data_IF_618653874258
#
_entry.id   IF_618653874258
#
_cell.length_a   1.000
_cell.length_b   1.000
_cell.length_c   1.000
_cell.angle_alpha   90.00
_cell.angle_beta   90.00
_cell.angle_gamma   90.00
#
_symmetry.space_group_name_H-M   'P 1'
#
loop_
_entity.id
_entity.type
_entity.pdbx_description
1 polymer ?
#
# COMPACT_ATOMS: atom_id res chain seq x y z
N UNK A 1 -13.70 -11.49 18.59
CA UNK A 1 -14.04 -12.35 17.43
C UNK A 1 -13.21 -12.01 16.20
N UNK A 2 -13.20 -12.63 15.03
CA UNK A 2 -12.47 -12.09 13.67
C UNK A 2 -13.35 -10.61 13.07
N UNK A 3 -14.10 -10.71 13.36
CA UNK A 3 -15.11 -9.35 12.96
C UNK A 3 -14.38 -8.12 13.49
N UNK A 4 -14.48 -7.91 14.34
CA UNK A 4 -13.77 -7.05 15.88
C UNK A 4 -12.29 -6.54 15.20
N UNK A 5 -11.52 -7.66 15.12
CA UNK A 5 -9.99 -7.40 14.44
C UNK A 5 -10.33 -6.99 13.05
N UNK A 6 -10.78 -7.06 12.42
CA UNK A 6 -10.86 -6.73 10.78
C UNK A 6 -11.35 -5.75 11.02
N UNK A 7 -12.55 -5.21 11.70
CA UNK A 7 -12.85 -3.79 11.64
C UNK A 7 -11.37 -2.35 12.32
N UNK A 8 -10.74 -3.13 13.28
CA UNK A 8 -10.15 -2.17 13.34
C UNK A 8 -8.98 -1.70 12.55
N UNK A 9 -8.28 -3.09 11.44
CA UNK A 9 -7.48 -2.98 10.99
C UNK A 9 -8.18 -2.11 9.38
N UNK A 10 -9.45 -2.05 9.39
CA UNK A 10 -9.96 -1.37 8.19
C UNK A 10 -9.95 0.10 8.58
N UNK A 11 -9.96 0.48 9.71
CA UNK A 11 -10.12 1.97 10.25
C UNK A 11 -8.70 1.81 10.45
N UNK A 12 -7.53 1.51 10.69
CA UNK A 12 -6.72 2.03 10.78
C UNK A 12 -5.80 1.91 9.49
N UNK A 13 -6.02 1.57 8.36
CA UNK A 13 -6.29 1.67 7.11
C UNK A 13 -6.93 2.86 6.44
N UNK A 14 -7.60 3.27 6.78
CA UNK A 14 -8.78 4.56 6.01
C UNK A 14 -8.12 6.60 6.87
N UNK A 15 -7.69 5.47 8.24
CA UNK A 15 -7.06 7.08 8.86
C UNK A 15 -5.47 6.65 8.37
N UNK A 16 -5.43 5.60 8.24
CA UNK A 16 -3.57 5.85 7.50
C UNK A 16 -3.60 6.71 6.22
N UNK A 17 -4.45 6.42 5.33
CA UNK A 17 -4.45 7.29 3.59
C UNK A 17 -5.30 8.62 4.08
N UNK A 18 -5.69 8.84 5.31
CA UNK A 18 -6.44 10.42 5.57
C UNK A 18 -5.07 11.20 5.98
N UNK A 19 -4.30 10.61 6.85
CA UNK A 19 -3.55 11.19 6.90
C UNK A 19 -2.12 10.97 6.10
N UNK A 20 -2.30 10.88 5.17
CA UNK A 20 -0.69 10.39 4.35
C UNK A 20 -0.73 12.08 3.95
N UNK A 21 0.56 12.39 3.66
CA UNK A 21 1.04 13.59 3.30
C UNK A 21 0.84 14.20 1.73
N UNK A 22 0.42 13.01 0.81
CA UNK A 22 0.33 13.51 -0.76
C UNK A 22 -1.88 13.75 -0.17
N UNK A 23 -2.19 13.33 0.47
CA UNK A 23 -3.93 14.12 1.16
C UNK A 23 -4.12 15.31 1.29
N UNK A 24 -4.80 16.24 0.50
CA UNK A 24 -5.04 17.54 1.18
C UNK A 24 -6.40 17.26 2.09
N UNK A 25 -7.35 16.54 1.69
CA UNK A 25 -8.52 17.10 2.69
C UNK A 25 -9.22 15.34 2.49
N UNK A 26 -10.08 15.27 3.06
CA UNK A 26 -10.97 14.13 2.72
C UNK A 26 -12.30 13.83 3.20
N UNK A 27 -13.21 13.83 2.30
CA UNK A 27 -14.69 13.44 2.04
C UNK A 27 -14.94 11.92 2.56
N UNK A 28 -15.65 11.54 3.41
CA UNK A 28 -16.01 10.33 4.24
C UNK A 28 -17.59 10.50 3.64
N UNK A 29 -17.82 9.33 2.75
CA UNK A 29 -19.37 8.71 2.67
C UNK A 29 -19.79 7.49 3.37
N UNK A 30 -20.72 7.69 4.58
CA UNK A 30 -21.38 6.71 4.92
C UNK A 30 -22.50 6.50 3.97
N UNK A 31 -22.70 4.99 4.27
CA UNK A 31 -24.45 4.81 4.07
C UNK A 31 -25.80 4.91 5.34
N UNK A 32 -25.19 4.45 6.75
CA UNK A 32 -25.55 4.48 7.92
C UNK A 32 -26.09 3.40 8.44
N UNK A 33 -25.25 2.21 7.96
CA UNK A 33 -25.16 1.05 8.74
C UNK A 33 -24.12 0.15 8.37
N UNK A 34 -23.11 1.10 8.19
CA UNK A 34 -22.10 0.48 7.82
C UNK A 34 -21.05 0.11 9.29
N UNK A 35 -20.07 -0.92 9.46
CA UNK A 35 -19.21 -1.21 10.43
C UNK A 35 -18.48 -0.02 10.87
N UNK A 36 -18.12 0.79 10.23
CA UNK A 36 -17.45 1.80 10.48
C UNK A 36 -18.31 3.16 10.29
N UNK A 37 -18.80 3.86 11.38
CA UNK A 37 -19.47 5.01 11.38
C UNK A 37 -18.44 6.02 10.86
N UNK A 38 -19.10 6.43 10.22
CA UNK A 38 -18.33 7.87 9.01
C UNK A 38 -18.41 9.13 9.91
N UNK A 39 -19.27 9.04 10.92
CA UNK A 39 -19.01 10.42 11.96
C UNK A 39 -17.90 9.84 13.15
N UNK A 40 -17.76 8.85 13.50
CA UNK A 40 -16.49 8.21 14.21
C UNK A 40 -15.19 8.52 13.81
N UNK A 41 -14.91 7.88 12.60
CA UNK A 41 -14.35 7.64 11.68
C UNK A 41 -13.50 9.08 10.93
N UNK A 42 -14.37 9.92 10.95
CA UNK A 42 -13.93 11.53 10.62
C UNK A 42 -12.81 12.07 12.48
N UNK A 43 -14.05 11.73 13.03
CA UNK A 43 -13.32 12.36 14.64
C UNK A 43 -12.14 12.01 14.84
N UNK A 44 -12.04 10.45 14.51
CA UNK A 44 -10.26 10.03 14.60
C UNK A 44 -9.32 10.48 13.90
N UNK A 45 -10.03 10.65 12.23
CA UNK A 45 -8.96 11.26 11.53
C UNK A 45 -8.72 12.51 11.60
N UNK A 46 -9.52 13.51 12.33
CA UNK A 46 -9.13 14.95 12.39
C UNK A 46 -8.55 14.72 14.69
N UNK A 47 -8.74 13.71 15.27
CA UNK A 47 -7.41 13.92 16.10
C UNK A 47 -5.93 13.42 15.22
N UNK A 48 -6.01 13.34 14.69
CA UNK A 48 -4.79 12.89 14.18
C UNK A 48 -3.88 14.13 12.96
N UNK A 49 -4.67 14.81 12.53
CA UNK A 49 -4.55 15.54 11.07
C UNK A 49 -4.75 16.86 11.18
N UNK A 50 -4.89 18.14 10.83
CA UNK A 50 -5.69 19.49 10.49
C UNK A 50 -5.67 19.73 9.09
N UNK A 51 -5.73 18.38 8.28
CA UNK A 51 -6.36 18.96 7.42
C UNK A 51 -7.38 18.71 7.52
N UNK A 52 -8.39 19.43 6.12
CA UNK A 52 -9.96 19.57 6.42
C UNK A 52 -10.90 17.84 5.97
N UNK A 53 -11.74 17.50 6.82
CA UNK A 53 -12.05 16.41 6.79
C UNK A 53 -13.83 16.40 7.57
N UNK A 54 -14.99 16.12 6.35
CA UNK A 54 -15.65 16.37 5.92
C UNK A 54 -16.56 14.71 5.83
N UNK A 55 -17.81 14.84 6.55
CA UNK A 55 -18.38 13.33 6.51
C UNK A 55 -19.69 13.64 6.30
N UNK A 56 -20.37 12.76 5.58
CA UNK A 56 -21.92 12.95 5.18
C UNK A 56 -22.37 11.15 5.20
N UNK A 57 -23.69 11.01 5.78
CA UNK A 57 -24.51 10.01 5.50
C UNK A 57 -25.01 9.86 4.48
N UNK A 58 -25.05 9.09 3.45
CA UNK A 58 -26.03 8.57 2.70
C UNK A 58 -28.31 9.03 2.89
N UNK A 59 -28.19 8.19 4.44
CA UNK A 59 -29.38 8.12 4.56
C UNK A 59 -29.83 9.20 5.52
N UNK A 60 -28.79 9.90 6.14
CA UNK A 60 -29.24 11.38 7.06
C UNK A 60 -29.16 12.67 5.91
N UNK A 61 -28.25 12.83 4.88
CA UNK A 61 -28.54 13.30 3.44
C UNK A 61 -30.18 13.44 3.18
N UNK A 62 -31.02 12.37 3.48
CA UNK A 62 -32.11 11.85 2.23
C UNK A 62 -31.84 11.19 0.94
N UNK A 63 -30.70 10.96 0.99
CA UNK A 63 -30.74 10.12 -0.68
C UNK A 63 -29.10 10.30 -1.39
N UNK A 64 -28.78 9.48 -1.97
CA UNK A 64 -27.56 9.60 -2.78
C UNK A 64 -27.17 10.47 -3.91
N UNK A 65 -28.12 11.22 -4.16
CA UNK A 65 -28.34 12.56 -5.09
C UNK A 65 -27.72 13.67 -4.08
N UNK A 66 -28.53 13.68 -3.87
CA UNK A 66 -28.26 15.52 -2.31
C UNK A 66 -26.80 14.73 -2.21
N UNK A 67 -26.46 13.56 -1.15
CA UNK A 67 -24.86 13.27 -0.64
C UNK A 67 -24.02 13.51 -1.84
N UNK A 68 -24.36 12.94 -3.08
CA UNK A 68 -23.15 13.08 -3.90
C UNK A 68 -22.76 15.02 -4.55
N UNK A 69 -24.05 15.93 -4.26
CA UNK A 69 -24.11 16.96 -4.17
C UNK A 69 -23.14 17.73 -3.42
N UNK A 70 -23.18 16.98 -2.40
CA UNK A 70 -22.58 18.09 -0.85
C UNK A 70 -21.54 17.54 -1.08
N UNK A 71 -21.59 16.17 -1.01
CA UNK A 71 -19.92 15.58 -1.58
C UNK A 71 -18.89 16.49 -2.67
N UNK A 72 -19.52 16.35 -3.68
CA UNK A 72 -18.84 17.29 -4.93
C UNK A 72 -18.13 18.90 -4.54
N UNK A 73 -19.33 19.40 -3.33
CA UNK A 73 -19.20 20.90 -3.21
C UNK A 73 -17.66 20.64 -2.42
N UNK A 74 -18.27 19.96 -1.69
CA UNK A 74 -16.72 20.19 -0.39
C UNK A 74 -15.53 19.79 -0.99
N UNK A 75 -15.28 18.22 -1.96
CA UNK A 75 -14.59 18.01 -2.22
C UNK A 75 -13.75 19.27 -3.18
N UNK A 76 -14.64 19.91 -4.50
CA UNK A 76 -14.28 20.86 -5.16
C UNK A 76 -13.61 22.18 -4.54
N UNK A 77 -13.88 22.46 -3.06
CA UNK A 77 -13.47 23.40 -2.69
C UNK A 77 -12.46 23.07 -1.72
N UNK A 78 -12.23 22.16 -1.24
CA UNK A 78 -11.16 21.44 -1.04
C UNK A 78 -9.87 21.94 -2.34
N UNK A 79 -10.30 20.89 -3.55
CA UNK A 79 -9.54 21.43 -4.81
C UNK A 79 -9.13 22.42 -5.16
N UNK A 80 -10.10 23.51 -4.69
CA UNK A 80 -9.55 24.82 -5.22
C UNK A 80 -8.87 25.47 -4.03
N UNK A 81 -8.71 25.07 -2.85
CA UNK A 81 -7.79 25.46 -2.10
C UNK A 81 -6.39 24.88 -1.79
N UNK A 82 -6.17 23.47 -2.65
CA UNK A 82 -5.06 22.87 -2.70
C UNK A 82 -4.39 23.59 -3.81
N UNK A 83 -5.23 23.97 -4.93
CA UNK A 83 -4.61 24.53 -6.22
C UNK A 83 -3.55 25.89 -5.66
N UNK A 84 -4.12 26.79 -4.50
CA UNK A 84 -3.35 27.68 -3.99
C UNK A 84 -2.17 27.77 -3.20
N UNK A 85 -1.90 26.20 -2.99
CA UNK A 85 -0.62 25.83 -2.37
C UNK A 85 0.60 25.98 -2.93
N UNK A 86 1.30 26.87 -1.93
CA UNK A 86 3.08 26.81 -3.52
C UNK A 86 3.67 26.02 -3.04
N UNK A 87 4.48 25.49 -4.09
CA UNK A 87 5.31 24.40 -4.27
C UNK A 87 6.70 25.53 -3.24
N UNK A 88 7.84 24.32 -2.24
CA UNK A 88 8.72 24.26 -1.44
C UNK A 88 9.81 23.52 -1.83
N UNK A 89 10.95 24.04 -2.07
CA UNK A 89 11.85 23.15 -2.06
C UNK A 89 12.25 21.90 -0.86
N UNK A 90 12.40 20.61 -1.51
CA UNK A 90 12.92 19.90 -0.29
C UNK A 90 13.46 19.10 -0.32
N UNK A 91 14.00 18.22 0.26
CA UNK A 91 15.80 17.36 0.07
C UNK A 91 15.15 16.46 -0.52
N UNK A 92 16.14 15.38 -1.25
CA UNK A 92 15.34 13.91 -1.92
C UNK A 92 15.13 13.38 -0.80
N UNK A 93 15.77 13.20 0.57
CA UNK A 93 15.48 12.56 1.15
C UNK A 93 14.14 12.29 1.71
N UNK A 94 13.32 13.23 1.84
CA UNK A 94 12.23 13.27 2.05
C UNK A 94 10.96 12.28 1.30
N UNK A 95 11.35 11.86 0.22
CA UNK A 95 10.82 11.52 -1.18
C UNK A 95 10.90 9.79 -0.56
N UNK A 96 9.59 9.23 -0.17
CA UNK A 96 9.47 7.71 0.17
C UNK A 96 8.56 7.13 -1.02
N UNK A 97 9.36 6.39 -1.80
CA UNK A 97 8.96 5.61 -2.69
C UNK A 97 8.15 4.19 -2.51
N UNK A 98 6.93 3.97 -2.53
CA UNK A 98 5.78 2.65 -2.27
C UNK A 98 6.29 1.80 -3.93
N UNK A 99 6.85 0.39 -3.73
CA UNK A 99 6.78 -0.48 -4.59
C UNK A 99 5.92 -1.57 -4.32
N UNK A 100 5.09 -1.47 -5.65
CA UNK A 100 3.65 -2.72 -5.75
C UNK A 100 3.56 -3.52 -6.75
N UNK A 101 3.32 -4.69 -6.95
CA UNK A 101 2.56 -5.41 -7.79
C UNK A 101 0.92 -5.01 -9.01
N UNK A 102 1.63 -4.39 -9.86
CA UNK A 102 0.44 -4.04 -10.76
C UNK A 102 -0.01 -5.85 -11.67
N UNK A 103 0.93 -6.51 -11.78
CA UNK A 103 0.18 -7.72 -12.82
C UNK A 103 1.66 -8.48 -13.37
N UNK A 104 1.83 -9.60 -12.98
CA UNK A 104 2.89 -10.39 -13.32
C UNK A 104 2.83 -11.51 -14.70
N UNK A 105 3.62 -11.18 -15.49
CA UNK A 105 3.36 -11.85 -16.59
C UNK A 105 5.18 -12.08 -16.69
N UNK A 106 4.99 -12.91 -17.79
CA UNK A 106 6.65 -13.07 -18.32
C UNK A 106 8.14 -12.22 -18.76
N UNK A 107 7.16 -11.20 -18.98
CA UNK A 107 7.92 -9.90 -19.16
C UNK A 107 8.24 -8.60 -18.30
N UNK A 108 7.79 -9.28 -16.78
CA UNK A 108 7.86 -8.17 -15.50
C UNK A 108 8.94 -8.58 -14.80
N UNK A 109 9.84 -9.80 -15.04
CA UNK A 109 10.86 -10.11 -14.61
C UNK A 109 12.09 -9.23 -15.33
N UNK A 110 11.67 -9.71 -16.75
CA UNK A 110 12.61 -9.13 -17.77
C UNK A 110 13.03 -8.11 -18.20
N UNK A 111 12.11 -6.99 -17.98
CA UNK A 111 11.72 -5.08 -18.14
C UNK A 111 11.10 -4.60 -17.17
N UNK A 112 9.96 -4.25 -16.81
CA UNK A 112 9.26 -3.67 -15.70
C UNK A 112 10.12 -3.59 -14.18
N UNK A 113 10.37 -4.83 -13.65
CA UNK A 113 10.64 -5.16 -12.00
C UNK A 113 12.08 -4.53 -12.14
N UNK A 114 13.15 -5.08 -13.29
CA UNK A 114 14.54 -4.48 -13.31
C UNK A 114 14.93 -2.68 -13.62
N UNK A 115 13.45 -2.43 -14.11
CA UNK A 115 13.68 -0.65 -14.54
C UNK A 115 13.08 -0.08 -12.96
N UNK A 116 12.39 -0.58 -12.57
CA UNK A 116 11.64 -0.03 -11.05
C UNK A 116 12.89 -0.22 -10.19
N UNK A 117 13.55 -1.53 -10.17
CA UNK A 117 14.73 -1.95 -9.41
C UNK A 117 15.78 -1.02 -9.72
N UNK A 118 16.66 -0.41 -11.08
CA UNK A 118 17.30 0.45 -11.49
C UNK A 118 17.09 2.34 -10.85
N UNK A 119 15.39 2.62 -10.54
CA UNK A 119 14.75 3.68 -10.16
C UNK A 119 14.94 3.19 -8.13
N UNK A 120 14.96 2.54 -8.43
CA UNK A 120 15.13 2.37 -6.55
C UNK A 120 16.42 2.43 -6.31
N UNK A 121 17.72 2.14 -7.26
CA UNK A 121 18.88 2.63 -6.50
C UNK A 121 19.34 3.46 -7.17
N UNK A 122 18.72 4.59 -8.01
CA UNK A 122 18.80 5.93 -8.14
C UNK A 122 18.54 6.89 -7.31
N UNK A 123 17.19 6.14 -6.79
CA UNK A 123 16.33 7.47 -5.39
C UNK A 123 17.85 7.30 -4.45
N UNK A 124 17.30 5.86 -3.59
CA UNK A 124 18.10 5.23 -2.48
C UNK A 124 19.57 5.79 -2.55
N UNK A 125 20.48 5.70 -4.05
CA UNK A 125 21.79 6.83 -4.05
C UNK A 125 21.66 8.26 -3.50
N UNK A 126 20.74 8.69 -4.22
CA UNK A 126 20.08 10.28 -3.76
C UNK A 126 19.98 10.53 -2.11
N UNK A 127 19.56 9.55 -1.45
CA UNK A 127 19.35 9.73 -0.04
C UNK A 127 17.60 9.51 0.13
N UNK A 128 16.85 9.17 -0.94
CA UNK A 128 15.56 8.92 -0.49
C UNK A 128 15.22 7.54 -0.23
N UNK A 129 13.72 7.08 -0.33
CA UNK A 129 13.74 5.72 0.76
C UNK A 129 13.01 4.81 -0.28
N UNK A 130 13.06 3.79 -0.29
CA UNK A 130 11.87 2.66 -1.63
C UNK A 130 11.31 1.64 -0.38
N UNK A 131 10.05 1.45 -0.09
CA UNK A 131 9.26 0.44 0.46
C UNK A 131 8.59 -0.38 -0.76
N UNK A 132 9.41 -1.79 -0.59
CA UNK A 132 8.54 -3.60 -1.16
C UNK A 132 7.61 -3.32 -0.29
N UNK A 133 6.57 -3.69 -0.58
CA UNK A 133 5.20 -3.81 0.09
C UNK A 133 4.58 -4.99 0.26
N UNK A 134 5.13 -6.22 -0.49
CA UNK A 134 4.59 -7.54 -0.81
C UNK A 134 5.61 -8.32 -0.37
N UNK A 135 5.61 -9.15 0.61
CA UNK A 135 6.76 -9.95 1.51
C UNK A 135 6.29 -11.00 0.78
N UNK A 136 5.05 -11.33 0.72
CA UNK A 136 4.45 -12.64 -0.05
C UNK A 136 5.18 -12.68 -2.01
N UNK A 137 5.74 -11.85 -2.25
CA UNK A 137 5.98 -11.77 -3.61
C UNK A 137 7.89 -12.13 -3.65
N UNK A 138 8.36 -12.16 -2.10
CA UNK A 138 9.67 -12.26 -1.42
C UNK A 138 9.83 -14.63 -1.66
N UNK A 139 8.34 -15.02 -1.12
CA UNK A 139 8.81 -16.44 -1.07
C UNK A 139 8.95 -17.29 -1.97
N UNK A 140 9.96 -18.25 -1.85
CA UNK A 140 11.19 -18.54 -2.71
C UNK A 140 12.36 -18.32 -3.45
N UNK A 141 12.12 -16.99 -2.81
CA UNK A 141 13.50 -15.88 -3.35
C UNK A 141 13.86 -14.93 -1.96
N UNK A 142 13.30 -15.31 -0.68
CA UNK A 142 13.37 -14.59 0.39
C UNK A 142 15.58 -14.23 0.68
N UNK A 143 15.93 -15.53 0.74
CA UNK A 143 17.39 -15.32 0.72
C UNK A 143 17.98 -14.70 -0.01
N UNK A 144 17.54 -13.81 -0.88
CA UNK A 144 18.28 -13.20 -1.67
C UNK A 144 17.82 -11.39 -1.70
N UNK A 145 16.69 -11.57 -0.90
CA UNK A 145 16.83 -10.29 -0.52
C UNK A 145 17.71 -10.37 0.88
N UNK A 146 17.37 -10.90 2.20
CA UNK A 146 17.99 -11.24 2.98
C UNK A 146 19.72 -10.93 2.80
N UNK A 147 20.57 -11.03 1.79
CA UNK A 147 21.72 -11.29 1.30
C UNK A 147 22.23 -9.71 1.26
N UNK A 148 21.15 -8.86 0.97
CA UNK A 148 21.32 -7.46 1.25
C UNK A 148 21.13 -6.62 2.51
N UNK A 149 20.55 -7.21 3.24
CA UNK A 149 20.77 -6.79 4.91
C UNK A 149 22.06 -6.21 5.12
N UNK A 150 22.15 -5.48 5.67
CA UNK A 150 22.98 -3.99 6.52
C UNK A 150 23.69 -4.84 7.54
N UNK A 151 22.68 -5.57 8.28
CA UNK A 151 22.85 -6.33 9.63
C UNK A 151 22.49 -7.67 9.99
N UNK A 152 22.85 -8.11 10.75
CA UNK A 152 22.69 -10.02 10.43
C UNK A 152 20.73 -9.73 11.26
N UNK A 153 20.71 -8.85 11.97
CA UNK A 153 19.47 -8.48 12.38
C UNK A 153 18.30 -8.65 11.41
N UNK A 154 18.36 -7.49 10.23
CA UNK A 154 17.20 -6.90 9.26
C UNK A 154 17.55 -8.05 9.13
N UNK A 155 18.62 -9.35 8.13
CA UNK A 155 18.31 -10.90 7.52
C UNK A 155 17.85 -11.23 8.27
N UNK A 156 17.94 -11.46 9.45
CA UNK A 156 16.87 -12.69 10.53
C UNK A 156 15.33 -11.86 10.26
N UNK A 157 15.34 -10.71 10.23
CA UNK A 157 13.74 -10.01 10.01
C UNK A 157 13.08 -10.46 8.78
N UNK A 158 13.81 -10.45 7.51
CA UNK A 158 13.72 -10.32 6.36
C UNK A 158 12.72 -11.87 6.52
N UNK A 159 14.00 -12.93 6.65
CA UNK A 159 13.53 -14.25 6.82
C UNK A 159 12.35 -14.47 7.59
N UNK A 160 12.28 -13.65 8.69
CA UNK A 160 10.88 -14.18 9.77
C UNK A 160 9.60 -13.39 9.10
N UNK A 161 9.70 -12.02 8.55
CA UNK A 161 8.61 -12.06 7.54
C UNK A 161 7.73 -12.62 6.67
N UNK A 162 8.56 -13.51 6.04
CA UNK A 162 8.81 -14.52 4.87
C UNK A 162 7.24 -15.32 5.85
N UNK A 163 8.27 -16.03 6.42
CA UNK A 163 7.88 -17.14 6.85
C UNK A 163 6.69 -17.05 8.16
N UNK A 164 6.34 -16.00 8.83
CA UNK A 164 5.02 -15.33 9.50
C UNK A 164 4.15 -15.07 9.00
N UNK A 165 4.05 -14.87 7.64
CA UNK A 165 3.19 -14.69 6.63
C UNK A 165 2.83 -15.85 5.73
N UNK A 166 3.88 -17.10 5.51
CA UNK A 166 3.50 -18.27 5.31
C UNK A 166 2.45 -19.12 6.57
N UNK A 167 2.37 -18.42 8.23
CA UNK A 167 2.18 -19.26 8.67
C UNK A 167 0.57 -18.90 8.84
N UNK A 168 0.87 -17.57 9.05
CA UNK A 168 0.04 -16.83 8.95
C UNK A 168 -1.45 -17.51 7.47
N UNK A 169 -1.16 -17.24 6.47
CA UNK A 169 -2.14 -18.09 5.22
C UNK A 169 -2.03 -19.39 5.50
N UNK A 170 -1.14 -20.41 5.94
CA UNK A 170 -1.90 -21.94 6.65
C UNK A 170 -2.63 -21.96 7.32
N UNK A 171 -2.52 -20.71 8.52
CA UNK A 171 -3.85 -21.32 9.52
C UNK A 171 -5.40 -20.85 9.12
N UNK A 172 -4.93 -19.92 8.18
CA UNK A 172 -6.29 -19.39 7.15
C UNK A 172 -6.87 -20.70 6.07
N UNK A 173 -6.24 -21.38 6.22
CA UNK A 173 -6.54 -22.99 5.00
C UNK A 173 -5.72 -22.80 3.60
N UNK A 174 -5.34 -21.57 3.70
CA UNK A 174 -4.17 -21.53 2.65
C UNK A 174 -3.11 -21.53 1.87
N UNK A 175 -2.20 -22.36 0.82
CA UNK A 175 -0.94 -22.53 1.04
C UNK A 175 -0.32 -21.55 -0.60
N UNK A 176 0.36 -20.33 -0.40
CA UNK A 176 0.67 -19.53 -0.93
C UNK A 176 1.48 -20.30 -1.83
N UNK A 177 2.45 -21.08 -1.23
CA UNK A 177 3.46 -21.58 -2.61
C UNK A 177 2.96 -22.42 -3.25
N UNK A 178 1.35 -22.96 -3.41
CA UNK A 178 1.12 -23.90 -4.34
C UNK A 178 -0.02 -23.11 -5.50
N UNK A 179 -0.51 -21.91 -4.46
CA UNK A 179 -1.53 -21.11 -5.15
C UNK A 179 -0.37 -20.16 -5.88
N UNK A 180 0.88 -19.89 -6.13
CA UNK A 180 1.64 -18.91 -6.96
C UNK A 180 2.54 -19.82 -7.62
N UNK A 181 2.41 -19.10 -9.37
CA UNK A 181 2.05 -18.39 -9.95
C UNK A 181 0.62 -18.33 -9.46
N UNK A 182 -0.60 -16.97 -9.71
CA UNK A 182 -2.02 -17.21 -10.19
C UNK A 182 -2.54 -17.76 -11.49
N UNK A 183 -3.57 -18.34 -12.13
CA UNK A 183 -3.91 -18.70 -13.28
C UNK A 183 -3.89 -17.75 -14.49
N UNK A 184 -3.82 -16.74 -13.68
CA UNK A 184 -3.65 -15.06 -14.82
C UNK A 184 -2.34 -14.79 -14.85
N UNK A 185 -1.35 -15.30 -13.92
CA UNK A 185 0.23 -14.61 -14.05
C UNK A 185 0.92 -16.12 -14.85
N UNK A 186 -0.07 -17.45 -14.81
CA UNK A 186 0.50 -18.44 -15.83
C UNK A 186 -0.01 -18.52 -17.26
N UNK A 187 -1.11 -17.09 -17.62
CA UNK A 187 -1.50 -16.93 -18.46
C UNK A 187 -0.87 -16.01 -19.14
N UNK A 188 -0.03 -15.00 -18.55
CA UNK A 188 1.15 -14.40 -18.65
C UNK A 188 2.26 -14.81 -19.45
N UNK A 189 2.50 -16.47 -19.00
CA UNK A 189 4.06 -16.82 -19.43
C UNK A 189 4.53 -17.05 -18.35
N UNK A 190 3.97 -16.80 -16.90
CA UNK A 190 5.19 -17.62 -16.01
C UNK A 190 4.82 -18.81 -15.72
N UNK A 191 5.55 -19.84 -15.06
CA UNK A 191 5.69 -21.05 -14.92
C UNK A 191 5.83 -21.47 -13.46
N UNK A 192 6.82 -21.07 -12.46
CA UNK A 192 7.16 -21.30 -11.07
C UNK A 192 7.08 -20.39 -10.21
N UNK A 193 6.59 -20.79 -8.94
CA UNK A 193 7.07 -19.94 -7.76
C UNK A 193 8.22 -19.10 -7.65
N UNK A 194 9.53 -19.60 -7.92
CA UNK A 194 11.08 -18.81 -8.07
C UNK A 194 11.31 -17.96 -9.07
N UNK A 195 10.97 -18.61 -10.40
CA UNK A 195 10.83 -17.70 -11.36
C UNK A 195 10.02 -16.33 -11.13
N UNK A 196 8.27 -16.37 -10.78
CA UNK A 196 7.70 -15.36 -9.85
C UNK A 196 8.40 -14.18 -9.30
N UNK A 197 9.05 -14.96 -8.19
CA UNK A 197 9.70 -14.48 -6.97
C UNK A 197 11.22 -14.01 -7.43
N UNK A 198 11.96 -14.36 -7.94
CA UNK A 198 13.26 -13.56 -8.71
C UNK A 198 13.08 -12.38 -9.40
N UNK A 199 11.76 -12.58 -10.17
CA UNK A 199 11.33 -11.49 -11.10
C UNK A 199 11.23 -10.50 -10.25
N UNK A 200 10.31 -10.40 -9.15
CA UNK A 200 9.71 -9.85 -8.00
C UNK A 200 10.69 -8.74 -7.46
N UNK A 201 11.42 -8.93 -6.59
CA UNK A 201 12.31 -8.99 -6.20
C UNK A 201 13.24 -7.66 -6.28
N UNK A 202 13.64 -7.85 -7.65
CA UNK A 202 14.20 -7.23 -8.96
C UNK A 202 13.92 -5.76 -8.22
N UNK A 203 12.43 -5.77 -8.04
CA UNK A 203 12.03 -3.98 -8.02
C UNK A 203 12.82 -3.42 -7.23
N UNK A 204 13.30 -4.15 -5.85
CA UNK A 204 14.16 -3.58 -5.25
C UNK A 204 15.30 -2.86 -5.17
N UNK A 205 15.86 -3.29 -6.37
CA UNK A 205 17.22 -2.93 -6.74
C UNK A 205 18.06 -3.29 -6.05
N UNK A 206 19.61 -2.85 -5.81
CA UNK A 206 20.72 -3.77 -5.56
C UNK A 206 21.23 -3.24 -4.17
N UNK A 207 21.05 -2.03 -3.95
CA UNK A 207 20.93 -1.27 -2.72
C UNK A 207 20.93 -2.28 -0.91
N UNK A 208 21.82 -1.89 -0.17
CA UNK A 208 21.55 -2.54 1.33
C UNK A 208 20.12 -2.60 1.93
N UNK A 209 19.96 -3.21 2.96
CA UNK A 209 18.28 -3.53 3.28
C UNK A 209 18.71 -2.50 4.71
#
# INVERSE_FOLDING_TARGET
SDVAANTEMSQKVLIGFACNPNVYGVVIIGLGCETVPHKALREKIQAMTDKPVVSFGIQEEGGTLKTIEKAVRAARDMAAEAALMQKEECDISELLLGIECGGSDATSGMASNPAVGELSDLLVGMGASTIMSESIEWIGGEHLVAKRAATPEIHNQIIKVCEDYEKHLKAAGQDCRAGQPTPGNKAGGLSTLDEKSLGCIRKGGTRPI
#
